data_IF_072015804659
#
_entry.id   IF_072015804659
#
_cell.length_a   1.000
_cell.length_b   1.000
_cell.length_c   1.000
_cell.angle_alpha   90.00
_cell.angle_beta   90.00
_cell.angle_gamma   90.00
#
_symmetry.space_group_name_H-M   'P 1'
#
loop_
_entity.id
_entity.type
_entity.pdbx_description
1 polymer ?
#
# COMPACT_ATOMS: atom_id res chain seq x y z
N UNK A 1 -30.89 -23.42 -22.98
CA UNK A 1 -31.67 -23.76 -24.41
C UNK A 1 -31.76 -22.69 -24.95
N UNK A 2 -31.83 -23.21 -26.40
CA UNK A 2 -32.19 -22.07 -27.46
C UNK A 2 -33.51 -21.41 -27.35
N UNK A 3 -33.43 -20.21 -26.89
CA UNK A 3 -34.74 -18.88 -26.76
C UNK A 3 -35.40 -18.95 -28.41
N UNK A 4 -35.18 -19.73 -29.17
CA UNK A 4 -36.02 -19.59 -30.84
C UNK A 4 -36.85 -20.79 -30.60
N UNK A 5 -37.85 -20.09 -31.66
CA UNK A 5 -38.62 -21.02 -31.96
C UNK A 5 -38.53 -21.91 -33.47
N UNK A 6 -38.37 -22.98 -32.68
CA UNK A 6 -37.70 -23.46 -34.49
C UNK A 6 -38.61 -25.32 -34.79
N UNK A 7 -38.92 -24.91 -36.35
CA UNK A 7 -40.11 -25.92 -36.71
C UNK A 7 -39.23 -27.25 -36.52
N UNK A 8 -40.03 -28.02 -36.55
CA UNK A 8 -40.33 -29.41 -35.71
C UNK A 8 -40.39 -30.27 -37.42
N UNK A 9 -38.65 -29.78 -38.03
CA UNK A 9 -38.38 -31.07 -38.65
C UNK A 9 -36.84 -31.38 -38.53
N UNK A 10 -36.41 -32.12 -39.43
CA UNK A 10 -35.53 -33.38 -39.30
C UNK A 10 -34.60 -32.26 -39.21
N UNK A 11 -34.54 -31.21 -40.25
CA UNK A 11 -33.04 -30.42 -40.69
C UNK A 11 -32.77 -29.48 -39.12
N UNK A 12 -33.30 -29.28 -38.38
CA UNK A 12 -33.26 -28.46 -36.94
C UNK A 12 -33.19 -29.67 -35.61
N UNK A 13 -33.79 -30.86 -36.16
CA UNK A 13 -33.44 -31.62 -35.07
C UNK A 13 -33.57 -33.54 -35.21
N UNK A 14 -32.42 -33.98 -34.59
CA UNK A 14 -32.31 -35.40 -34.55
C UNK A 14 -33.27 -36.00 -34.59
N UNK A 15 -33.56 -37.18 -35.90
CA UNK A 15 -34.86 -38.05 -35.26
C UNK A 15 -34.57 -39.16 -34.00
N UNK A 16 -35.64 -39.51 -33.94
CA UNK A 16 -35.48 -39.88 -31.88
C UNK A 16 -36.98 -41.05 -32.14
N UNK A 17 -36.25 -42.55 -32.02
CA UNK A 17 -37.32 -44.02 -32.85
C UNK A 17 -38.28 -44.05 -31.20
N UNK A 18 -37.90 -43.15 -29.77
CA UNK A 18 -38.54 -43.60 -29.32
C UNK A 18 -38.92 -41.88 -28.43
N UNK A 19 -39.60 -41.73 -29.20
CA UNK A 19 -40.29 -39.72 -29.13
C UNK A 19 -41.44 -40.00 -30.34
N UNK A 20 -42.52 -39.67 -29.05
CA UNK A 20 -43.39 -40.05 -30.40
C UNK A 20 -43.67 -39.08 -31.52
N UNK A 21 -43.24 -38.10 -31.31
CA UNK A 21 -43.46 -37.31 -32.90
C UNK A 21 -41.88 -37.53 -33.61
N UNK A 22 -41.12 -38.38 -33.11
CA UNK A 22 -39.93 -39.25 -34.37
C UNK A 22 -38.69 -38.14 -33.91
N UNK A 23 -38.90 -37.08 -33.28
CA UNK A 23 -38.04 -36.19 -33.45
C UNK A 23 -37.17 -36.41 -31.53
N UNK A 24 -35.90 -35.59 -31.72
CA UNK A 24 -35.34 -35.29 -30.28
C UNK A 24 -36.23 -33.32 -29.91
N UNK A 25 -36.19 -33.92 -28.54
CA UNK A 25 -36.86 -32.19 -27.98
C UNK A 25 -36.06 -31.45 -27.96
N UNK A 26 -34.56 -31.41 -28.08
CA UNK A 26 -33.44 -30.72 -28.71
C UNK A 26 -32.86 -30.16 -29.95
N UNK A 27 -32.87 -28.88 -30.53
CA UNK A 27 -32.30 -28.76 -31.77
C UNK A 27 -30.66 -29.28 -31.97
N UNK A 28 -30.65 -29.60 -33.01
CA UNK A 28 -28.73 -30.12 -33.30
C UNK A 28 -27.77 -29.25 -32.53
N UNK A 29 -28.15 -27.64 -32.47
CA UNK A 29 -26.99 -26.67 -31.99
C UNK A 29 -27.10 -27.23 -30.75
N UNK A 30 -28.31 -26.94 -29.93
CA UNK A 30 -28.18 -27.01 -28.18
C UNK A 30 -28.39 -28.67 -27.90
N UNK A 31 -27.79 -29.67 -28.85
CA UNK A 31 -27.63 -30.68 -28.47
C UNK A 31 -25.93 -30.87 -28.52
N UNK A 32 -25.54 -30.03 -29.33
CA UNK A 32 -24.17 -30.14 -29.63
C UNK A 32 -23.55 -29.21 -28.92
N UNK A 33 -23.98 -28.43 -27.97
CA UNK A 33 -23.47 -27.58 -27.28
C UNK A 33 -23.49 -28.45 -25.83
N UNK A 34 -24.91 -28.27 -25.27
CA UNK A 34 -24.94 -29.14 -24.67
C UNK A 34 -23.64 -30.85 -24.09
N UNK A 35 -23.77 -31.80 -24.88
CA UNK A 35 -22.96 -32.87 -24.62
C UNK A 35 -20.83 -31.96 -25.28
N UNK A 36 -21.06 -30.67 -25.58
CA UNK A 36 -19.57 -30.15 -25.25
C UNK A 36 -19.46 -29.41 -24.02
N UNK A 37 -20.58 -29.10 -23.48
CA UNK A 37 -20.76 -28.49 -22.08
C UNK A 37 -20.41 -29.57 -20.69
N UNK A 38 -21.06 -30.85 -21.44
CA UNK A 38 -21.13 -32.19 -20.50
C UNK A 38 -19.70 -32.57 -20.46
N UNK A 39 -18.85 -32.79 -21.22
CA UNK A 39 -17.73 -33.32 -21.39
C UNK A 39 -16.43 -32.13 -20.83
N UNK A 40 -16.80 -31.04 -20.87
CA UNK A 40 -16.33 -29.70 -19.82
C UNK A 40 -16.47 -29.96 -18.54
N UNK A 41 -17.50 -29.94 -18.25
CA UNK A 41 -17.99 -30.13 -16.97
C UNK A 41 -17.39 -31.77 -16.24
N UNK A 42 -17.69 -32.50 -17.12
CA UNK A 42 -16.73 -34.19 -16.76
C UNK A 42 -15.53 -33.67 -16.51
N UNK A 43 -14.51 -33.34 -17.30
CA UNK A 43 -13.12 -32.66 -17.28
C UNK A 43 -13.12 -31.65 -15.99
N UNK A 44 -13.85 -30.82 -16.03
CA UNK A 44 -13.64 -30.17 -14.33
C UNK A 44 -14.01 -30.59 -13.00
N UNK A 45 -14.56 -32.04 -13.19
CA UNK A 45 -15.31 -32.55 -12.13
C UNK A 45 -14.18 -33.22 -11.74
N UNK A 46 -13.58 -34.07 -12.86
CA UNK A 46 -11.62 -34.97 -12.63
C UNK A 46 -11.07 -33.98 -12.21
N UNK A 47 -10.61 -32.63 -12.79
CA UNK A 47 -9.49 -31.49 -12.34
C UNK A 47 -9.75 -31.28 -10.53
N UNK A 48 -11.16 -31.11 -10.56
CA UNK A 48 -11.79 -30.52 -8.96
C UNK A 48 -11.04 -31.73 -7.94
N UNK A 49 -11.70 -32.94 -8.62
CA UNK A 49 -11.76 -34.62 -7.32
C UNK A 49 -9.61 -34.35 -7.46
N UNK A 50 -9.01 -34.33 -8.46
CA UNK A 50 -7.54 -34.47 -8.66
C UNK A 50 -6.93 -33.27 -7.62
N UNK A 51 -7.46 -31.67 -7.38
CA UNK A 51 -6.78 -30.70 -6.91
C UNK A 51 -7.47 -31.17 -5.07
N UNK A 52 -8.93 -32.09 -5.24
CA UNK A 52 -8.96 -32.31 -3.70
C UNK A 52 -8.27 -33.83 -3.48
N UNK A 53 -7.88 -34.18 -4.25
CA UNK A 53 -6.69 -35.26 -3.71
C UNK A 53 -5.65 -34.72 -3.32
N UNK A 54 -4.74 -33.74 -4.20
CA UNK A 54 -3.48 -32.64 -4.21
C UNK A 54 -3.77 -32.09 -2.68
N UNK A 55 -5.28 -31.89 -2.35
CA UNK A 55 -5.35 -31.11 -1.10
C UNK A 55 -5.50 -31.98 -0.13
N UNK A 56 -6.56 -32.82 0.09
CA UNK A 56 -5.88 -34.11 1.02
C UNK A 56 -4.43 -34.51 1.72
N UNK A 57 -3.98 -34.63 0.62
CA UNK A 57 -2.45 -35.19 0.39
C UNK A 57 -1.46 -33.94 1.20
N UNK A 58 -1.91 -32.83 1.34
CA UNK A 58 -1.09 -31.59 1.78
C UNK A 58 -1.85 -31.55 3.30
N UNK A 59 -2.59 -31.80 3.89
CA UNK A 59 -3.38 -31.72 4.65
C UNK A 59 -2.81 -32.81 5.90
N UNK A 60 -2.30 -34.21 5.58
CA UNK A 60 -1.88 -34.78 6.48
C UNK A 60 -0.47 -34.54 6.57
N UNK A 61 0.11 -34.07 5.76
CA UNK A 61 1.56 -33.90 5.44
C UNK A 61 2.35 -32.42 6.19
N UNK A 62 2.02 -32.11 7.54
CA UNK A 62 2.67 -31.57 8.21
C UNK A 62 3.02 -29.91 8.11
N UNK A 63 2.68 -29.30 8.67
CA UNK A 63 2.53 -28.23 9.37
C UNK A 63 3.72 -28.29 10.18
N UNK A 64 5.13 -27.62 10.58
CA UNK A 64 5.95 -27.36 10.91
C UNK A 64 4.87 -26.70 12.28
N UNK A 65 5.27 -27.81 13.98
CA UNK A 65 4.52 -26.87 15.21
C UNK A 65 5.09 -25.46 15.21
N UNK A 66 4.64 -24.38 15.36
CA UNK A 66 4.96 -24.02 16.02
C UNK A 66 4.55 -22.69 17.13
N UNK A 67 5.64 -23.33 17.93
CA UNK A 67 4.86 -21.94 19.40
C UNK A 67 5.26 -20.48 19.58
N UNK A 68 4.70 -20.05 20.50
CA UNK A 68 4.94 -18.20 20.72
C UNK A 68 5.35 -19.00 22.16
N UNK A 69 6.46 -18.48 22.29
CA UNK A 69 7.41 -18.09 23.61
C UNK A 69 7.84 -16.92 23.64
N UNK A 70 7.15 -15.98 24.82
CA UNK A 70 7.41 -15.14 24.97
C UNK A 70 7.05 -13.66 23.52
N UNK A 71 6.37 -13.71 22.71
CA UNK A 71 6.06 -13.14 21.49
C UNK A 71 6.88 -13.53 20.22
N UNK A 72 7.82 -14.50 20.80
CA UNK A 72 9.20 -14.49 19.68
C UNK A 72 8.18 -16.15 18.98
N UNK A 73 7.91 -16.39 17.84
CA UNK A 73 7.50 -17.85 17.06
C UNK A 73 9.01 -18.84 16.77
N UNK A 74 8.44 -19.84 17.50
CA UNK A 74 9.65 -20.91 17.37
C UNK A 74 9.05 -21.90 17.05
N UNK A 75 9.76 -23.02 16.97
CA UNK A 75 10.01 -24.66 16.45
C UNK A 75 10.99 -25.63 17.04
N UNK A 76 10.83 -26.76 17.51
CA UNK A 76 11.19 -27.71 17.44
C UNK A 76 12.04 -28.37 17.03
N UNK A 77 13.52 -28.54 17.25
CA UNK A 77 13.83 -29.12 16.39
C UNK A 77 14.05 -30.70 15.87
N UNK A 78 13.16 -31.29 16.85
CA UNK A 78 12.23 -32.93 16.68
C UNK A 78 11.29 -32.75 15.48
N UNK A 79 10.58 -31.39 16.04
CA UNK A 79 9.47 -31.65 14.40
C UNK A 79 10.36 -31.10 13.21
N UNK A 80 11.16 -30.72 12.82
CA UNK A 80 11.98 -30.32 11.83
C UNK A 80 12.79 -31.58 11.46
N UNK A 81 13.53 -32.39 12.26
CA UNK A 81 13.94 -33.95 12.03
C UNK A 81 13.27 -35.03 11.49
N UNK A 82 11.70 -34.81 12.42
CA UNK A 82 10.65 -35.79 11.75
C UNK A 82 10.44 -35.56 10.17
N UNK A 83 10.39 -33.86 9.94
CA UNK A 83 9.81 -33.18 8.78
C UNK A 83 10.80 -33.71 7.33
N UNK A 84 11.87 -33.23 7.69
CA UNK A 84 12.92 -33.73 6.46
C UNK A 84 13.89 -35.19 6.74
N UNK A 85 12.74 -35.74 7.42
CA UNK A 85 13.46 -37.42 7.55
C UNK A 85 14.94 -37.66 7.87
N UNK A 86 15.21 -37.00 8.87
CA UNK A 86 16.46 -36.77 9.51
C UNK A 86 16.68 -37.54 10.92
N UNK A 87 17.93 -37.94 11.33
CA UNK A 87 17.98 -37.80 12.87
C UNK A 87 17.55 -36.77 13.32
N UNK A 88 17.20 -36.95 14.41
CA UNK A 88 17.58 -35.92 15.43
C UNK A 88 18.81 -35.64 16.39
N UNK A 89 19.54 -36.45 16.18
CA UNK A 89 21.33 -36.13 16.16
C UNK A 89 22.03 -35.53 15.64
N UNK A 90 21.94 -35.91 14.22
CA UNK A 90 22.41 -35.15 12.90
C UNK A 90 21.71 -33.74 13.00
N UNK A 91 20.65 -33.09 13.54
CA UNK A 91 20.18 -32.28 13.18
C UNK A 91 20.55 -31.19 14.53
N UNK A 92 20.77 -31.44 15.63
CA UNK A 92 21.88 -30.94 16.93
C UNK A 92 22.82 -30.51 16.55
N UNK A 93 23.75 -32.01 15.68
CA UNK A 93 25.45 -31.72 15.40
C UNK A 93 24.78 -30.62 13.87
N UNK A 94 24.31 -30.50 13.38
CA UNK A 94 24.00 -29.26 12.37
C UNK A 94 23.97 -28.08 12.97
N UNK A 95 23.24 -27.81 14.23
CA UNK A 95 22.53 -26.58 14.86
C UNK A 95 24.14 -26.86 15.54
N UNK A 96 25.17 -27.28 16.34
CA UNK A 96 26.13 -27.04 17.00
C UNK A 96 27.24 -26.68 15.46
N UNK A 97 27.33 -26.91 14.80
CA UNK A 97 28.57 -26.50 14.10
C UNK A 97 27.79 -25.28 13.28
N UNK A 98 26.58 -24.82 12.72
CA UNK A 98 26.27 -23.40 12.72
C UNK A 98 26.51 -22.15 14.00
N UNK A 99 26.42 -22.56 15.16
CA UNK A 99 26.34 -21.90 16.02
C UNK A 99 28.29 -21.85 16.53
N UNK A 100 28.91 -22.57 15.78
CA UNK A 100 30.31 -22.81 16.31
C UNK A 100 31.05 -21.75 15.17
N UNK A 101 30.39 -22.30 13.66
CA UNK A 101 31.07 -21.66 12.68
C UNK A 101 30.50 -20.05 12.70
N UNK A 102 29.62 -19.28 12.87
CA UNK A 102 28.90 -18.12 13.33
C UNK A 102 27.98 -17.62 14.27
N UNK A 103 28.77 -17.14 15.46
CA UNK A 103 28.13 -16.55 16.28
C UNK A 103 27.44 -15.63 16.82
N UNK A 104 26.79 -15.17 15.54
CA UNK A 104 25.71 -14.49 15.55
C UNK A 104 23.99 -14.98 15.38
N UNK A 105 24.60 -15.98 15.15
CA UNK A 105 23.49 -17.28 14.58
C UNK A 105 22.98 -17.96 16.03
N UNK A 106 23.52 -17.50 17.21
CA UNK A 106 23.38 -18.29 18.54
C UNK A 106 21.81 -17.76 19.24
N UNK A 107 21.55 -16.44 18.57
CA UNK A 107 20.30 -16.03 19.21
C UNK A 107 19.18 -16.32 18.54
N UNK A 108 19.49 -17.25 17.66
CA UNK A 108 18.35 -17.94 16.60
C UNK A 108 18.03 -19.43 17.17
N UNK A 109 19.22 -20.07 18.12
CA UNK A 109 19.01 -21.62 18.47
C UNK A 109 19.14 -21.45 20.21
N UNK A 110 17.48 -21.82 20.76
CA UNK A 110 17.22 -21.56 21.98
C UNK A 110 17.61 -23.04 22.62
N UNK A 111 18.51 -23.38 23.58
CA UNK A 111 18.50 -24.80 24.36
C UNK A 111 17.61 -24.87 25.05
N UNK A 112 16.68 -26.08 24.79
CA UNK A 112 15.63 -26.27 25.81
C UNK A 112 15.74 -27.84 25.85
N UNK A 113 14.56 -28.70 26.84
CA UNK A 113 14.54 -30.06 27.27
C UNK A 113 13.13 -30.41 26.92
N UNK A 114 12.93 -32.17 26.48
CA UNK A 114 11.96 -32.67 26.60
C UNK A 114 11.62 -33.54 27.35
N UNK A 115 10.71 -34.27 28.16
CA UNK A 115 10.64 -35.22 28.77
C UNK A 115 10.11 -36.58 27.73
N UNK A 116 10.85 -37.73 28.08
CA UNK A 116 10.27 -38.94 27.04
C UNK A 116 10.50 -39.96 27.95
N UNK A 117 10.10 -41.08 28.38
CA UNK A 117 9.68 -42.07 29.16
C UNK A 117 10.47 -41.70 30.43
N UNK A 118 9.92 -40.45 31.34
CA UNK A 118 10.49 -40.25 32.46
C UNK A 118 11.48 -39.43 32.43
N UNK A 119 12.59 -39.54 31.72
CA UNK A 119 13.83 -38.66 31.45
C UNK A 119 13.86 -37.70 30.19
N UNK A 120 15.05 -37.18 30.89
CA UNK A 120 15.12 -35.36 30.03
C UNK A 120 16.21 -35.58 29.27
N UNK A 121 15.50 -34.89 27.66
CA UNK A 121 16.51 -35.13 26.52
C UNK A 121 16.86 -33.81 25.77
N UNK A 122 17.96 -33.35 25.56
CA UNK A 122 17.93 -32.04 24.79
C UNK A 122 17.21 -31.96 23.49
N UNK A 123 16.53 -30.95 23.48
CA UNK A 123 16.37 -30.39 22.13
C UNK A 123 16.39 -29.06 22.01
N UNK A 124 16.37 -28.33 20.77
CA UNK A 124 17.11 -26.62 20.30
C UNK A 124 15.40 -26.52 19.77
N UNK A 125 15.23 -25.14 20.53
CA UNK A 125 14.17 -24.29 19.88
C UNK A 125 14.41 -23.61 19.09
N UNK A 126 14.26 -23.31 17.62
CA UNK A 126 14.69 -22.83 16.54
C UNK A 126 13.51 -21.87 16.11
N UNK A 127 14.38 -20.32 15.91
CA UNK A 127 13.46 -18.91 15.10
C UNK A 127 13.15 -19.46 13.67
N UNK A 128 12.22 -18.70 13.46
CA UNK A 128 12.04 -18.17 11.70
C UNK A 128 13.73 -18.32 10.80
N UNK A 129 13.96 -17.76 11.52
CA UNK A 129 15.85 -17.59 11.04
C UNK A 129 16.66 -18.39 11.08
N UNK A 130 16.97 -19.02 11.94
CA UNK A 130 17.12 -20.27 12.32
C UNK A 130 16.91 -21.54 11.93
N UNK A 131 15.49 -21.26 11.60
CA UNK A 131 15.06 -23.01 10.94
C UNK A 131 15.42 -22.43 9.09
N UNK A 132 15.08 -21.09 8.69
CA UNK A 132 15.32 -21.24 7.27
C UNK A 132 16.93 -21.23 7.13
N UNK A 133 17.90 -21.29 7.79
CA UNK A 133 19.46 -21.11 7.90
C UNK A 133 19.58 -22.55 8.01
N UNK A 134 19.02 -23.49 8.53
CA UNK A 134 19.10 -24.85 9.31
C UNK A 134 18.88 -25.78 7.48
N UNK A 135 17.88 -25.16 6.99
CA UNK A 135 17.05 -25.99 6.16
C UNK A 135 17.75 -25.87 4.62
N UNK A 136 18.31 -24.89 4.94
CA UNK A 136 19.21 -24.64 3.29
C UNK A 136 19.76 -25.80 3.23
N UNK A 137 21.08 -25.84 4.70
CA UNK A 137 22.00 -26.64 4.72
C UNK A 137 21.26 -28.43 4.25
N UNK A 138 20.10 -28.22 4.33
CA UNK A 138 19.52 -29.76 4.09
C UNK A 138 19.74 -30.49 2.40
N UNK A 139 19.88 -31.79 2.77
CA UNK A 139 19.66 -32.49 1.40
C UNK A 139 18.99 -33.41 1.42
N UNK A 140 18.39 -33.75 0.02
CA UNK A 140 17.28 -35.02 -0.20
C UNK A 140 16.03 -34.45 -0.98
N UNK A 141 15.10 -35.22 -1.07
CA UNK A 141 14.01 -35.06 -1.98
C UNK A 141 12.74 -33.75 -1.14
N UNK A 142 13.11 -34.41 0.37
CA UNK A 142 11.85 -33.33 0.92
C UNK A 142 12.37 -32.37 1.16
N UNK A 143 13.78 -31.97 1.23
CA UNK A 143 14.32 -30.96 1.23
C UNK A 143 14.42 -29.95 0.31
N UNK A 144 14.31 -30.35 -0.93
CA UNK A 144 14.68 -30.06 -2.39
C UNK A 144 12.95 -29.43 -2.50
N UNK A 145 11.90 -29.94 -1.93
CA UNK A 145 10.95 -29.29 -2.34
C UNK A 145 10.36 -28.50 -1.46
N UNK A 146 10.68 -28.49 -0.20
CA UNK A 146 11.12 -26.95 0.61
C UNK A 146 11.12 -26.11 0.13
N UNK A 147 12.31 -26.00 -0.60
CA UNK A 147 13.45 -25.04 -1.15
C UNK A 147 12.62 -24.66 -2.61
N UNK A 148 11.75 -25.53 -3.07
CA UNK A 148 11.51 -24.87 -4.28
C UNK A 148 9.76 -24.25 -3.58
N UNK A 149 9.05 -24.65 -2.70
CA UNK A 149 8.22 -24.27 -1.93
C UNK A 149 8.66 -22.57 -1.39
N UNK A 150 9.49 -22.46 -0.73
CA UNK A 150 10.47 -21.20 0.06
C UNK A 150 10.30 -20.21 -1.31
N UNK A 151 11.40 -20.53 -2.24
CA UNK A 151 11.25 -19.57 -3.46
C UNK A 151 10.08 -19.14 -4.17
N UNK A 152 9.14 -19.88 -4.25
CA UNK A 152 7.23 -19.55 -4.80
C UNK A 152 7.46 -18.73 -3.98
N UNK A 153 7.19 -18.81 -2.52
CA UNK A 153 6.48 -17.78 -1.38
C UNK A 153 7.43 -17.03 -1.47
N UNK A 154 8.77 -16.69 -1.74
CA UNK A 154 9.68 -15.19 -1.73
C UNK A 154 9.62 -14.65 -3.35
N UNK A 155 8.99 -15.35 -4.38
CA UNK A 155 9.05 -14.25 -5.47
C UNK A 155 7.24 -14.04 -5.57
N UNK A 156 6.17 -14.68 -4.78
CA UNK A 156 5.02 -14.62 -4.78
C UNK A 156 4.99 -12.68 -3.64
N UNK A 157 5.88 -13.13 -2.55
CA UNK A 157 6.59 -11.88 -2.01
C UNK A 157 6.92 -10.74 -2.75
N UNK A 158 7.36 -11.13 -3.80
CA UNK A 158 8.38 -9.98 -4.77
C UNK A 158 7.38 -9.49 -5.19
N UNK A 159 6.36 -10.16 -5.81
CA UNK A 159 5.54 -9.76 -6.67
C UNK A 159 4.36 -8.77 -6.06
N UNK A 160 3.93 -9.22 -4.52
CA UNK A 160 3.15 -8.31 -4.07
C UNK A 160 3.78 -6.69 -3.76
N UNK A 161 5.09 -7.06 -3.71
CA UNK A 161 6.20 -5.75 -3.61
C UNK A 161 6.05 -4.66 -4.66
N UNK A 162 6.61 -5.68 -5.84
CA UNK A 162 6.75 -5.02 -7.39
C UNK A 162 5.28 -4.50 -7.30
N UNK A 163 3.82 -4.97 -7.29
CA UNK A 163 2.42 -4.12 -7.38
C UNK A 163 2.32 -3.21 -6.64
N UNK A 164 2.66 -3.35 -5.28
CA UNK A 164 2.42 -1.98 -4.31
C UNK A 164 3.23 -0.75 -5.09
N UNK A 165 4.43 -0.92 -5.91
CA UNK A 165 5.71 -0.44 -6.27
C UNK A 165 4.97 0.46 -7.14
N UNK A 166 4.54 0.19 -7.91
CA UNK A 166 3.96 0.51 -9.40
C UNK A 166 2.18 1.54 -8.84
N UNK A 167 1.96 2.53 -8.12
CA UNK A 167 1.18 2.78 -7.89
C UNK A 167 0.04 3.05 -8.89
N UNK A 168 -1.20 2.47 -8.74
CA UNK A 168 -2.33 2.35 -9.36
C UNK A 168 -2.92 3.85 -10.25
N UNK A 169 -2.91 4.17 -11.54
CA UNK A 169 -3.06 5.70 -11.38
C UNK A 169 -4.03 6.78 -10.52
N UNK A 170 -4.78 6.16 -9.82
CA UNK A 170 -5.46 6.43 -8.74
C UNK A 170 -4.88 6.83 -7.33
N UNK A 171 -3.63 6.20 -7.18
CA UNK A 171 -2.89 6.22 -6.04
C UNK A 171 -1.81 8.01 -6.26
N UNK A 172 -1.65 7.53 -7.68
CA UNK A 172 -0.82 8.39 -8.32
C UNK A 172 -1.56 9.84 -7.90
N UNK A 173 -2.63 10.02 -8.69
CA UNK A 173 -4.08 10.82 -8.61
C UNK A 173 -4.16 11.20 -7.08
N UNK A 174 -3.75 10.33 -6.45
CA UNK A 174 -4.18 10.81 -4.82
C UNK A 174 -2.92 11.65 -4.17
N UNK A 175 -1.72 11.05 -4.42
CA UNK A 175 -0.25 11.95 -3.67
C UNK A 175 -0.18 12.78 -4.53
N UNK A 176 -0.05 13.41 -6.13
CA UNK A 176 -0.35 14.66 -6.83
C UNK A 176 -1.27 16.08 -5.94
N UNK A 177 -2.56 15.08 -6.01
CA UNK A 177 -3.53 15.88 -5.31
C UNK A 177 -3.11 16.16 -3.68
N UNK A 178 -2.36 15.28 -2.92
CA UNK A 178 -2.20 15.89 -1.47
C UNK A 178 -1.07 16.95 -1.41
N UNK A 179 -0.02 16.76 -2.38
CA UNK A 179 1.00 17.29 -2.74
C UNK A 179 0.27 18.98 -2.90
N UNK A 180 -0.06 18.97 -4.08
CA UNK A 180 -0.95 20.16 -4.31
C UNK A 180 -2.03 20.72 -3.70
N UNK A 181 -2.30 20.11 -3.26
CA UNK A 181 -3.24 20.53 -1.43
C UNK A 181 -2.05 21.07 -0.76
N UNK A 182 -1.18 20.85 -0.55
CA UNK A 182 -0.20 21.36 0.52
C UNK A 182 0.66 22.70 0.05
N UNK A 183 0.47 22.77 -1.07
CA UNK A 183 1.27 23.53 -1.74
C UNK A 183 0.19 25.04 -1.79
N UNK A 184 -1.11 24.77 -2.37
CA UNK A 184 -2.12 25.67 -2.34
C UNK A 184 -2.58 26.81 -0.89
N UNK A 185 -2.21 25.28 -0.12
CA UNK A 185 -2.19 25.84 1.53
C UNK A 185 -1.35 26.70 1.87
N UNK A 186 -0.41 26.44 1.68
CA UNK A 186 0.68 27.63 1.58
C UNK A 186 0.80 28.82 1.00
N UNK A 187 -0.09 28.90 -0.32
CA UNK A 187 -0.11 30.03 -1.45
C UNK A 187 -1.25 30.77 -0.87
N UNK A 188 -2.31 30.14 -0.31
CA UNK A 188 -3.23 30.76 0.45
C UNK A 188 -3.05 31.52 1.84
N UNK A 189 -1.81 31.22 3.04
CA UNK A 189 -1.15 32.10 3.95
C UNK A 189 -0.32 33.45 3.08
N UNK A 190 0.35 32.91 2.07
CA UNK A 190 0.93 33.79 1.62
C UNK A 190 0.08 35.22 0.78
N UNK A 191 -0.79 34.59 0.27
CA UNK A 191 -1.64 35.37 -0.17
C UNK A 191 -2.34 36.55 0.81
N UNK A 192 -2.77 35.88 1.98
CA UNK A 192 -3.46 36.94 3.01
C UNK A 192 -2.37 37.58 3.72
N UNK A 193 -0.77 36.63 4.08
CA UNK A 193 0.18 38.17 4.45
C UNK A 193 0.24 39.10 3.30
N UNK A 194 0.44 39.04 1.93
CA UNK A 194 0.56 40.09 1.07
C UNK A 194 -0.97 41.68 0.86
N UNK A 195 -2.25 40.49 0.87
CA UNK A 195 -3.26 41.72 1.53
C UNK A 195 -3.40 42.15 2.71
N UNK A 196 -2.65 42.10 3.39
CA UNK A 196 -2.44 42.96 4.65
C UNK A 196 -1.40 43.67 4.54
N UNK A 197 -0.31 43.77 3.73
CA UNK A 197 0.12 44.60 3.68
C UNK A 197 0.17 45.58 2.45
N UNK A 198 -0.65 44.87 1.39
CA UNK A 198 -1.47 46.36 0.52
C UNK A 198 -2.16 47.02 1.13
N UNK A 199 -3.30 46.42 2.52
CA UNK A 199 -4.46 46.98 3.07
C UNK A 199 -3.29 48.02 4.16
N UNK A 200 -2.48 47.85 4.66
CA UNK A 200 -1.75 48.74 5.54
C UNK A 200 -0.79 49.87 4.66
N UNK A 201 -0.76 49.50 3.20
CA UNK A 201 -0.17 50.57 2.18
C UNK A 201 -0.57 51.23 1.74
N UNK A 202 -2.04 50.97 1.39
CA UNK A 202 -3.18 51.49 0.87
C UNK A 202 -3.10 53.25 1.02
N UNK A 203 -3.18 53.36 2.43
CA UNK A 203 -3.70 55.02 2.88
C UNK A 203 -2.00 55.44 2.52
N UNK A 204 -0.45 54.83 2.15
CA UNK A 204 0.50 55.29 1.80
C UNK A 204 0.56 55.77 0.31
N UNK A 205 0.44 54.58 -0.60
CA UNK A 205 -0.11 54.99 -1.73
C UNK A 205 -0.74 56.06 -1.99
N UNK A 206 -2.52 55.99 -1.70
CA UNK A 206 -3.49 57.08 -1.97
C UNK A 206 -2.78 58.58 -1.60
N UNK A 207 -1.92 58.50 -0.69
CA UNK A 207 -1.63 59.55 -0.22
C UNK A 207 -0.10 60.00 -1.61
N UNK A 208 0.59 59.27 -1.48
CA UNK A 208 1.55 59.49 -2.46
C UNK A 208 1.22 59.90 -4.06
N UNK A 209 0.09 59.68 -4.40
CA UNK A 209 -0.78 59.82 -5.77
C UNK A 209 -1.63 61.05 -5.35
N UNK A 210 -2.02 61.36 -4.19
CA UNK A 210 -2.78 62.77 -4.17
C UNK A 210 -1.06 63.66 -4.17
N UNK A 211 -0.32 63.55 -3.74
CA UNK A 211 1.33 64.62 -3.77
C UNK A 211 1.38 64.71 -4.84
N UNK A 212 1.53 63.69 -5.79
CA UNK A 212 2.47 63.64 -7.49
C UNK A 212 1.37 64.12 -7.95
N UNK A 213 -0.05 64.76 -7.76
CA UNK A 213 -0.95 65.24 -8.54
C UNK A 213 -0.84 66.73 -8.09
N UNK A 214 -0.25 67.19 -7.37
CA UNK A 214 0.12 68.58 -7.11
C UNK A 214 0.69 69.19 -7.64
N UNK A 215 1.10 70.18 -8.43
CA UNK A 215 1.76 71.06 -9.44
C UNK A 215 2.81 71.65 -8.21
N UNK A 216 3.77 71.54 -7.19
CA UNK A 216 4.13 72.02 -6.60
C UNK A 216 3.78 72.60 -5.30
N UNK A 217 2.83 73.38 -5.28
CA UNK A 217 2.49 73.84 -3.90
C UNK A 217 0.76 73.07 -3.54
N UNK A 218 0.97 73.35 -2.51
CA UNK A 218 -0.56 72.47 -1.34
C UNK A 218 -0.55 73.61 -0.12
N UNK A 219 -2.33 74.05 -0.13
CA UNK A 219 -2.23 74.97 1.40
C UNK A 219 -2.27 74.02 2.25
N UNK A 220 -2.06 74.07 3.05
CA UNK A 220 -1.63 73.49 4.53
C UNK A 220 -2.88 73.19 5.19
N UNK A 221 -3.91 74.13 4.92
CA UNK A 221 -5.13 73.60 5.37
C UNK A 221 -5.92 72.20 4.75
N UNK A 222 -5.49 72.33 3.54
CA UNK A 222 -5.98 71.42 2.60
C UNK A 222 -5.23 70.04 2.75
N UNK A 223 -3.82 70.16 2.97
CA UNK A 223 -3.02 69.41 3.47
C UNK A 223 -3.65 68.24 4.94
N UNK A 224 -3.70 69.26 5.80
CA UNK A 224 -4.44 69.04 7.08
C UNK A 224 -5.58 68.16 7.01
N UNK A 225 -6.55 68.33 5.83
CA UNK A 225 -7.58 67.36 5.26
C UNK A 225 -7.48 66.39 4.89
N UNK A 226 -6.31 66.37 4.11
CA UNK A 226 -6.40 64.94 3.40
C UNK A 226 -5.06 64.27 4.92
N UNK A 227 -4.76 64.61 5.37
CA UNK A 227 -4.02 63.61 6.37
C UNK A 227 -5.08 63.28 7.55
N UNK A 228 -6.42 63.76 7.83
CA UNK A 228 -7.53 63.44 8.62
C UNK A 228 -8.14 62.26 7.92
N UNK A 229 -8.16 62.30 6.90
CA UNK A 229 -8.71 61.58 6.05
C UNK A 229 -7.99 59.98 5.75
N UNK A 230 -6.89 60.20 6.01
CA UNK A 230 -5.87 59.18 6.72
C UNK A 230 -5.96 58.53 8.09
N UNK A 231 -6.57 59.03 8.76
CA UNK A 231 -6.64 58.51 10.22
C UNK A 231 -5.60 59.32 11.04
N UNK A 232 -4.80 60.42 10.41
CA UNK A 232 -4.16 61.51 11.74
C UNK A 232 -4.39 62.53 11.64
N UNK A 233 -5.19 62.48 12.96
CA UNK A 233 -6.02 63.86 13.06
C UNK A 233 -5.31 65.45 13.74
N UNK A 234 -4.61 65.56 12.74
CA UNK A 234 -3.71 66.83 12.73
C UNK A 234 -4.35 67.95 11.96
N UNK A 235 -5.14 69.13 12.68
CA UNK A 235 -5.69 70.03 12.25
C UNK A 235 -4.81 71.50 11.76
N UNK A 236 -5.43 72.00 11.30
CA UNK A 236 -4.16 73.32 10.43
C UNK A 236 -3.49 74.04 11.30
N UNK A 237 -4.13 74.64 12.27
CA UNK A 237 -3.45 74.98 14.09
C UNK A 237 -2.19 74.29 14.70
N UNK A 238 -3.05 73.18 14.92
CA UNK A 238 -2.04 72.24 15.53
C UNK A 238 -0.41 71.23 14.76
N UNK A 239 -0.71 71.08 13.36
CA UNK A 239 -0.04 71.02 12.17
C UNK A 239 0.95 72.57 12.19
N UNK A 240 0.44 73.76 12.08
CA UNK A 240 1.42 74.89 12.34
C UNK A 240 2.39 75.11 13.46
N UNK A 241 1.67 74.44 14.88
CA UNK A 241 2.35 74.28 15.91
C UNK A 241 3.54 73.14 15.83
N UNK A 242 3.45 72.31 15.15
CA UNK A 242 4.55 71.10 15.06
C UNK A 242 5.19 71.24 13.89
N UNK A 243 5.27 71.94 12.95
CA UNK A 243 6.30 72.53 11.63
C UNK A 243 6.93 73.89 12.97
N UNK A 244 6.32 74.08 14.37
CA UNK A 244 7.17 75.45 14.90
C UNK A 244 8.52 75.50 15.46
N UNK A 245 8.87 74.09 16.13
CA UNK A 245 10.34 73.83 16.90
C UNK A 245 11.15 73.51 15.77
N UNK A 246 11.73 74.51 15.11
CA UNK A 246 13.12 74.75 14.62
C UNK A 246 12.94 74.84 12.56
N UNK A 247 13.65 75.98 12.65
CA UNK A 247 13.27 76.27 11.21
C UNK A 247 14.52 75.02 10.05
N UNK A 248 13.60 75.34 9.44
CA UNK A 248 14.60 74.39 8.22
C UNK A 248 13.68 73.18 7.10
N UNK A 249 12.87 73.66 6.43
CA UNK A 249 11.66 73.08 5.22
C UNK A 249 10.87 73.79 4.25
N UNK A 250 10.65 75.07 3.92
CA UNK A 250 10.34 75.16 2.81
C UNK A 250 11.16 74.69 1.77
N UNK A 251 11.07 73.11 1.56
CA UNK A 251 11.89 72.98 -0.16
C UNK A 251 10.71 73.47 -0.90
N UNK A 252 11.40 74.66 -1.36
CA UNK A 252 11.14 74.67 -2.73
C UNK A 252 11.75 74.44 -3.89
N UNK A 253 10.89 73.28 -4.01
CA UNK A 253 10.81 72.07 -5.18
C UNK A 253 11.06 72.78 -6.38
N UNK A 254 12.04 72.77 -6.96
CA UNK A 254 11.97 73.27 -8.56
C UNK A 254 11.41 71.70 -9.46
#
# INVERSE_FOLDING_TARGET
MCKEELPGTTEYFHRNKSAKDGLQYFCKECSKEYYANKKMKESMKEAVLALDDITEELSEDALINIENRDGVLVTSSRDIAKRFDKQHSHVLEAIRNLVVEFSTTKNMFIESTFKNRGKEYIECLLTRDGFSLLAMGFTGAKALKWKIKYIEAFNKMEEALRKQLVPTGKELLAMAFLEAKETMDKQVILIDSLQQKIIKDAPKISFADTLLKCEDTVHVGTFAKSLCVEGIENGQNRMFKWLRPGLHYYTKIF
#
